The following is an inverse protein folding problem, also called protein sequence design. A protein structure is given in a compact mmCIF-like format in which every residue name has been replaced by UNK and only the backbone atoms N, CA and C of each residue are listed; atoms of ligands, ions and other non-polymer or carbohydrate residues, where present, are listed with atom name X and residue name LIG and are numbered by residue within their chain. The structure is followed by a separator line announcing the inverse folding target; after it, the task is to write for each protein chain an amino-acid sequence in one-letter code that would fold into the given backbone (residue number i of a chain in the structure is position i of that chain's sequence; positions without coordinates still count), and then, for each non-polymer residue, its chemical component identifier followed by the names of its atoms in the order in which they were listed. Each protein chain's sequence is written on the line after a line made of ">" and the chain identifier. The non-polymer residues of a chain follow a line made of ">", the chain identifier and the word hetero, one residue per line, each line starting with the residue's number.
data_IF_804875498951
#
_entry.id   IF_804875498951
#
_cell.length_a   1.000
_cell.length_b   1.000
_cell.length_c   1.000
_cell.angle_alpha   90.00
_cell.angle_beta   90.00
_cell.angle_gamma   90.00
#
_symmetry.space_group_name_H-M   'P 1'
#
loop_
_entity.id
_entity.type
_entity.pdbx_description
1 polymer ?
2 non-polymer ?
3 non-polymer ?
4 non-polymer ?
5 non-polymer ?
6 water ?
#
# COMPACT_ATOMS: atom_id res chain seq x y z
N UNK A 1 -12.45 -4.02 -9.50
CA UNK A 1 -11.22 -4.18 -8.68
C UNK A 1 -11.14 -3.12 -7.60
N UNK A 2 -10.18 -3.25 -6.68
CA UNK A 2 -10.03 -2.27 -5.62
C UNK A 2 -9.76 -0.91 -6.24
N UNK A 3 -10.42 0.11 -5.70
CA UNK A 3 -10.28 1.47 -6.19
C UNK A 3 -8.88 2.05 -6.01
N UNK A 4 -8.41 2.75 -7.04
CA UNK A 4 -7.12 3.39 -7.03
C UNK A 4 -7.20 4.60 -7.95
N UNK A 5 -6.33 5.57 -7.72
CA UNK A 5 -6.35 6.76 -8.54
C UNK A 5 -5.04 7.52 -8.51
N UNK A 6 -5.11 8.82 -8.77
CA UNK A 6 -3.94 9.68 -8.77
C UNK A 6 -4.03 10.78 -7.74
N UNK A 7 -5.21 10.91 -7.13
CA UNK A 7 -5.46 11.93 -6.11
C UNK A 7 -6.08 11.30 -4.86
N UNK A 8 -6.01 12.03 -3.74
CA UNK A 8 -6.57 11.54 -2.49
C UNK A 8 -5.79 10.43 -1.82
N UNK A 9 -6.51 9.60 -1.08
CA UNK A 9 -5.91 8.49 -0.34
C UNK A 9 -5.53 7.29 -1.21
N UNK A 10 -6.02 7.27 -2.44
CA UNK A 10 -5.72 6.16 -3.35
C UNK A 10 -4.63 6.52 -4.38
N UNK A 11 -3.88 7.57 -4.10
CA UNK A 11 -2.81 8.05 -4.98
C UNK A 11 -1.68 7.01 -5.14
N UNK A 12 -0.82 7.17 -6.16
CA UNK A 12 0.30 6.26 -6.44
C UNK A 12 1.16 5.81 -5.26
N UNK A 13 1.35 6.70 -4.28
CA UNK A 13 2.16 6.37 -3.11
C UNK A 13 1.54 5.28 -2.25
N UNK A 14 0.23 5.09 -2.37
CA UNK A 14 -0.49 4.10 -1.57
C UNK A 14 -0.97 2.85 -2.31
N UNK A 15 -0.72 2.77 -3.61
CA UNK A 15 -1.16 1.62 -4.41
C UNK A 15 -0.80 0.26 -3.78
N UNK A 16 0.45 0.11 -3.36
CA UNK A 16 0.90 -1.14 -2.77
C UNK A 16 0.18 -1.53 -1.48
N UNK A 17 -0.52 -0.58 -0.88
CA UNK A 17 -1.25 -0.84 0.36
C UNK A 17 -2.75 -1.02 0.16
N UNK A 18 -3.23 -0.85 -1.07
CA UNK A 18 -4.65 -0.97 -1.38
C UNK A 18 -5.17 -2.40 -1.45
N UNK A 19 -4.36 -3.31 -1.98
CA UNK A 19 -4.70 -4.72 -2.07
C UNK A 19 -3.42 -5.53 -2.24
N UNK A 20 -3.44 -6.78 -1.79
CA UNK A 20 -2.25 -7.63 -1.87
C UNK A 20 -1.79 -7.85 -3.31
N UNK A 21 -2.72 -7.78 -4.26
CA UNK A 21 -2.38 -7.97 -5.66
C UNK A 21 -1.59 -6.79 -6.24
N UNK A 22 -1.64 -5.64 -5.57
CA UNK A 22 -0.93 -4.44 -6.01
C UNK A 22 0.43 -4.29 -5.35
N UNK A 23 0.82 -5.27 -4.54
CA UNK A 23 2.07 -5.21 -3.79
C UNK A 23 3.34 -4.85 -4.56
N UNK A 24 3.44 -5.29 -5.83
CA UNK A 24 4.62 -5.00 -6.63
C UNK A 24 4.77 -3.49 -6.92
N UNK A 25 3.69 -2.74 -6.81
CA UNK A 25 3.74 -1.30 -7.05
C UNK A 25 4.70 -0.61 -6.07
N UNK A 26 4.79 -1.16 -4.86
CA UNK A 26 5.66 -0.60 -3.83
C UNK A 26 6.95 -1.40 -3.60
N UNK A 27 6.93 -2.70 -3.88
CA UNK A 27 8.12 -3.53 -3.66
C UNK A 27 8.96 -3.84 -4.90
N UNK A 28 8.41 -3.58 -6.08
CA UNK A 28 9.14 -3.85 -7.31
C UNK A 28 10.41 -3.04 -7.47
N UNK A 29 11.43 -3.67 -8.07
CA UNK A 29 12.73 -3.02 -8.30
C UNK A 29 12.93 -2.66 -9.76
N UNK A 30 11.96 -3.00 -10.61
CA UNK A 30 12.06 -2.73 -12.04
C UNK A 30 10.76 -2.07 -12.51
N UNK A 31 10.41 -0.98 -11.83
CA UNK A 31 9.20 -0.24 -12.09
C UNK A 31 9.32 0.89 -13.13
N UNK A 32 8.18 1.20 -13.75
CA UNK A 32 8.06 2.27 -14.72
C UNK A 32 7.06 3.27 -14.13
N UNK A 33 7.10 4.55 -14.56
CA UNK A 33 7.99 5.14 -15.55
C UNK A 33 9.34 5.51 -14.95
N UNK A 34 10.23 6.05 -15.78
CA UNK A 34 11.55 6.44 -15.32
C UNK A 34 11.99 7.75 -15.96
N UNK A 35 13.01 8.36 -15.39
CA UNK A 35 13.59 9.58 -15.92
C UNK A 35 14.85 9.14 -16.65
N UNK A 36 14.82 9.18 -17.98
CA UNK A 36 15.96 8.76 -18.78
C UNK A 36 17.03 9.85 -18.78
N UNK A 37 18.11 9.62 -18.03
CA UNK A 37 19.20 10.58 -17.95
C UNK A 37 20.44 10.04 -18.64
N UNK A 38 21.00 8.98 -18.06
CA UNK A 38 22.19 8.36 -18.64
C UNK A 38 21.78 7.14 -19.44
N UNK A 39 22.47 6.90 -20.55
CA UNK A 39 22.18 5.75 -21.40
C UNK A 39 23.45 5.10 -21.93
N UNK A 40 23.30 3.89 -22.43
CA UNK A 40 24.40 3.16 -23.03
C UNK A 40 24.10 3.09 -24.53
N UNK A 41 25.05 3.55 -25.34
CA UNK A 41 24.89 3.55 -26.77
C UNK A 41 25.05 2.12 -27.27
N UNK A 42 24.02 1.62 -27.96
CA UNK A 42 24.08 0.26 -28.47
C UNK A 42 23.44 0.07 -29.84
N UNK A 43 23.67 -1.09 -30.44
CA UNK A 43 23.13 -1.42 -31.75
C UNK A 43 21.76 -2.08 -31.55
N UNK A 44 20.72 -1.27 -31.45
CA UNK A 44 19.37 -1.79 -31.24
C UNK A 44 18.73 -2.27 -32.54
N UNK A 45 17.95 -3.35 -32.49
CA UNK A 45 17.29 -3.88 -33.70
C UNK A 45 16.17 -2.95 -34.18
N UNK A 46 15.95 -2.92 -35.49
CA UNK A 46 14.91 -2.08 -36.07
C UNK A 46 13.50 -2.56 -35.74
N UNK A 47 12.58 -1.61 -35.62
CA UNK A 47 11.17 -1.89 -35.33
C UNK A 47 10.42 -1.89 -36.66
N UNK A 48 9.58 -2.90 -36.86
CA UNK A 48 8.77 -3.00 -38.07
C UNK A 48 7.31 -2.95 -37.67
N UNK A 49 6.60 -1.91 -38.12
CA UNK A 49 5.19 -1.78 -37.79
C UNK A 49 4.28 -2.09 -38.99
N UNK A 50 3.22 -2.85 -38.71
CA UNK A 50 2.25 -3.20 -39.73
C UNK A 50 0.87 -2.95 -39.14
N UNK A 51 0.51 -1.67 -39.13
CA UNK A 51 -0.79 -1.24 -38.62
C UNK A 51 -1.69 -1.01 -39.83
N UNK A 52 -3.00 -1.05 -39.62
CA UNK A 52 -3.95 -0.87 -40.71
C UNK A 52 -5.26 -0.29 -40.18
N UNK A 53 -6.03 0.37 -41.06
CA UNK A 53 -7.31 0.95 -40.61
C UNK A 53 -8.17 -0.17 -40.03
N UNK A 54 -8.54 -0.03 -38.75
CA UNK A 54 -9.32 -1.06 -38.07
C UNK A 54 -10.54 -0.50 -37.36
N UNK A 55 -11.46 -1.41 -37.03
CA UNK A 55 -12.66 -1.02 -36.31
C UNK A 55 -12.29 -1.04 -34.84
N UNK A 56 -12.31 0.14 -34.21
CA UNK A 56 -11.98 0.27 -32.80
C UNK A 56 -13.06 1.02 -32.04
N UNK A 57 -12.99 0.97 -30.72
CA UNK A 57 -13.92 1.70 -29.88
C UNK A 57 -13.13 2.52 -28.87
N UNK A 58 -13.62 3.73 -28.59
CA UNK A 58 -12.96 4.61 -27.65
C UNK A 58 -13.63 4.48 -26.30
N UNK A 59 -12.82 4.34 -25.26
CA UNK A 59 -13.35 4.17 -23.92
C UNK A 59 -12.74 5.06 -22.85
N UNK A 60 -13.58 5.48 -21.92
CA UNK A 60 -13.17 6.30 -20.78
C UNK A 60 -13.40 5.34 -19.61
N UNK A 61 -12.31 4.79 -19.07
CA UNK A 61 -12.41 3.86 -17.95
C UNK A 61 -12.13 4.51 -16.59
N UNK A 62 -12.14 5.83 -16.57
CA UNK A 62 -11.90 6.55 -15.32
C UNK A 62 -10.42 6.73 -15.01
N UNK A 63 -9.55 6.05 -15.76
CA UNK A 63 -8.11 6.14 -15.55
C UNK A 63 -7.40 6.75 -16.75
N UNK A 64 -8.05 6.67 -17.90
CA UNK A 64 -7.50 7.19 -19.14
C UNK A 64 -8.52 7.06 -20.26
N UNK A 65 -8.17 7.55 -21.44
CA UNK A 65 -9.02 7.41 -22.62
C UNK A 65 -8.27 6.35 -23.40
N UNK A 66 -8.92 5.22 -23.61
CA UNK A 66 -8.31 4.09 -24.28
C UNK A 66 -8.99 3.70 -25.58
N UNK A 67 -8.19 3.35 -26.58
CA UNK A 67 -8.69 2.92 -27.88
C UNK A 67 -8.42 1.42 -27.94
N UNK A 68 -9.50 0.64 -27.94
CA UNK A 68 -9.42 -0.82 -27.95
C UNK A 68 -9.52 -1.47 -29.32
N UNK A 69 -8.71 -2.52 -29.51
CA UNK A 69 -8.70 -3.29 -30.77
C UNK A 69 -9.28 -4.67 -30.49
N UNK A 70 -10.53 -4.90 -30.88
CA UNK A 70 -11.23 -6.18 -30.69
C UNK A 70 -10.60 -7.35 -31.45
N UNK A 71 -9.93 -7.02 -32.56
CA UNK A 71 -9.30 -8.02 -33.40
C UNK A 71 -7.81 -7.73 -33.64
N UNK A 72 -7.05 -8.78 -33.92
CA UNK A 72 -5.63 -8.64 -34.19
C UNK A 72 -5.39 -8.08 -35.57
N UNK A 73 -4.17 -8.22 -36.09
CA UNK A 73 -3.88 -7.70 -37.41
C UNK A 73 -2.93 -6.52 -37.41
N UNK A 74 -2.91 -5.78 -36.30
CA UNK A 74 -2.02 -4.63 -36.15
C UNK A 74 -0.85 -5.15 -35.34
N UNK A 75 0.30 -5.26 -36.00
CA UNK A 75 1.47 -5.83 -35.37
C UNK A 75 2.74 -5.00 -35.39
N UNK A 76 3.62 -5.33 -34.45
CA UNK A 76 4.92 -4.69 -34.31
C UNK A 76 5.92 -5.83 -34.25
N UNK A 77 6.91 -5.82 -35.13
CA UNK A 77 7.92 -6.87 -35.15
C UNK A 77 9.30 -6.31 -34.82
N UNK A 78 9.96 -6.92 -33.84
CA UNK A 78 11.28 -6.48 -33.42
C UNK A 78 12.12 -7.68 -33.00
N UNK A 79 13.26 -7.84 -33.65
CA UNK A 79 14.20 -8.92 -33.39
C UNK A 79 13.58 -10.31 -33.59
N UNK A 80 12.85 -10.46 -34.68
CA UNK A 80 12.22 -11.74 -35.00
C UNK A 80 10.87 -12.02 -34.38
N UNK A 81 10.56 -11.37 -33.26
CA UNK A 81 9.28 -11.59 -32.59
C UNK A 81 8.18 -10.59 -33.00
N UNK A 82 6.95 -11.08 -33.09
CA UNK A 82 5.82 -10.26 -33.48
C UNK A 82 4.84 -10.04 -32.32
N UNK A 83 4.51 -8.78 -32.08
CA UNK A 83 3.58 -8.42 -31.01
C UNK A 83 2.32 -7.81 -31.62
N UNK A 84 1.17 -8.18 -31.06
CA UNK A 84 -0.11 -7.66 -31.53
C UNK A 84 -0.62 -6.52 -30.66
N UNK A 85 -1.00 -5.42 -31.32
CA UNK A 85 -1.53 -4.24 -30.64
C UNK A 85 -2.90 -4.55 -30.05
N UNK A 86 -3.03 -4.41 -28.74
CA UNK A 86 -4.29 -4.68 -28.06
C UNK A 86 -5.07 -3.40 -27.83
N UNK A 87 -4.34 -2.33 -27.54
CA UNK A 87 -4.93 -1.02 -27.27
C UNK A 87 -3.85 0.04 -27.08
N UNK A 88 -4.28 1.29 -27.14
CA UNK A 88 -3.40 2.41 -26.88
C UNK A 88 -4.19 3.42 -26.07
N UNK A 89 -3.49 4.09 -25.15
CA UNK A 89 -4.11 5.08 -24.27
C UNK A 89 -3.15 6.22 -24.04
N UNK A 90 -3.59 7.20 -23.25
CA UNK A 90 -2.75 8.38 -23.00
C UNK A 90 -2.60 8.76 -21.54
N UNK A 91 -1.60 9.60 -21.31
CA UNK A 91 -1.31 10.13 -19.98
C UNK A 91 -1.00 11.60 -20.14
N UNK A 92 -1.64 12.43 -19.33
CA UNK A 92 -1.41 13.87 -19.35
C UNK A 92 -1.19 14.32 -17.90
N UNK A 93 0.03 14.81 -17.59
CA UNK A 93 1.16 14.94 -18.51
C UNK A 93 1.85 13.58 -18.71
N UNK A 94 3.03 13.58 -19.31
CA UNK A 94 3.76 12.34 -19.56
C UNK A 94 4.25 11.67 -18.28
N UNK A 95 4.45 10.36 -18.36
CA UNK A 95 4.95 9.60 -17.21
C UNK A 95 6.46 9.51 -17.27
N UNK A 96 6.98 9.07 -18.41
CA UNK A 96 8.41 8.98 -18.58
C UNK A 96 8.94 10.38 -18.82
N UNK A 97 10.21 10.60 -18.47
CA UNK A 97 10.86 11.88 -18.65
C UNK A 97 12.19 11.67 -19.36
N UNK A 98 12.63 12.70 -20.08
CA UNK A 98 13.90 12.67 -20.78
C UNK A 98 14.73 13.78 -20.16
N UNK A 99 15.72 13.40 -19.37
CA UNK A 99 16.59 14.37 -18.69
C UNK A 99 15.81 15.35 -17.81
N UNK A 100 14.88 14.82 -17.03
CA UNK A 100 14.08 15.62 -16.13
C UNK A 100 12.93 16.39 -16.77
N UNK A 101 12.77 16.27 -18.09
CA UNK A 101 11.71 16.97 -18.79
C UNK A 101 10.39 16.20 -18.90
N UNK A 102 9.33 16.80 -18.39
CA UNK A 102 7.99 16.22 -18.46
C UNK A 102 7.33 16.81 -19.72
N UNK A 103 6.69 15.94 -20.50
CA UNK A 103 6.02 16.36 -21.72
C UNK A 103 4.51 16.53 -21.48
N UNK A 104 3.85 17.39 -22.29
CA UNK A 104 2.40 17.64 -22.18
C UNK A 104 1.55 16.38 -22.21
N UNK A 105 1.97 15.40 -23.02
CA UNK A 105 1.23 14.15 -23.14
C UNK A 105 2.14 12.98 -23.56
N UNK A 106 1.69 11.77 -23.26
CA UNK A 106 2.40 10.55 -23.63
C UNK A 106 1.40 9.47 -24.02
N UNK A 107 1.67 8.79 -25.13
CA UNK A 107 0.80 7.72 -25.61
C UNK A 107 1.46 6.37 -25.37
N UNK A 108 0.68 5.38 -24.97
CA UNK A 108 1.20 4.03 -24.74
C UNK A 108 0.48 3.03 -25.63
N UNK A 109 1.23 2.43 -26.56
CA UNK A 109 0.69 1.42 -27.47
C UNK A 109 1.06 0.06 -26.86
N UNK A 110 0.06 -0.58 -26.26
CA UNK A 110 0.23 -1.87 -25.58
C UNK A 110 0.11 -3.07 -26.50
N UNK A 111 1.17 -3.86 -26.54
CA UNK A 111 1.22 -5.07 -27.38
C UNK A 111 1.43 -6.34 -26.54
N UNK A 112 1.09 -7.47 -27.12
CA UNK A 112 1.26 -8.78 -26.48
C UNK A 112 1.73 -9.79 -27.51
N UNK A 113 2.74 -10.59 -27.20
CA UNK A 113 3.18 -11.60 -28.15
C UNK A 113 2.36 -12.88 -27.97
N UNK A 114 2.70 -13.92 -28.71
CA UNK A 114 2.00 -15.20 -28.65
C UNK A 114 1.92 -15.74 -27.23
N UNK A 115 2.99 -15.55 -26.46
CA UNK A 115 3.06 -16.03 -25.09
C UNK A 115 2.61 -15.03 -24.03
N UNK A 116 1.87 -14.02 -24.47
CA UNK A 116 1.33 -12.99 -23.59
C UNK A 116 2.36 -12.07 -22.90
N UNK A 117 3.54 -11.94 -23.50
CA UNK A 117 4.57 -11.07 -22.95
C UNK A 117 4.26 -9.65 -23.44
N UNK A 118 4.12 -8.70 -22.51
CA UNK A 118 3.82 -7.29 -22.83
C UNK A 118 4.97 -6.45 -23.35
N UNK A 119 4.63 -5.55 -24.28
CA UNK A 119 5.59 -4.62 -24.87
C UNK A 119 4.84 -3.31 -25.05
N UNK A 120 5.42 -2.23 -24.54
CA UNK A 120 4.81 -0.92 -24.65
C UNK A 120 5.67 0.01 -25.49
N UNK A 121 5.06 0.55 -26.54
CA UNK A 121 5.72 1.49 -27.43
C UNK A 121 5.18 2.85 -26.97
N UNK A 122 6.08 3.75 -26.61
CA UNK A 122 5.67 5.07 -26.13
C UNK A 122 6.04 6.22 -27.05
N UNK A 123 5.11 7.16 -27.18
CA UNK A 123 5.30 8.33 -28.01
C UNK A 123 5.10 9.56 -27.10
N UNK A 124 6.05 10.47 -27.16
CA UNK A 124 6.00 11.69 -26.36
C UNK A 124 5.54 12.86 -27.24
N UNK A 125 4.72 13.74 -26.66
CA UNK A 125 4.19 14.90 -27.37
C UNK A 125 4.67 16.22 -26.81
N UNK A 126 5.17 17.09 -27.68
CA UNK A 126 5.62 18.43 -27.28
C UNK A 126 4.46 19.39 -27.49
N UNK A 127 4.45 20.51 -26.76
CA UNK A 127 3.39 21.49 -26.92
C UNK A 127 3.64 22.20 -28.25
N UNK A 128 2.60 22.34 -29.06
CA UNK A 128 2.75 23.01 -30.34
C UNK A 128 1.45 23.09 -31.12
N UNK A 129 1.55 22.83 -32.42
CA UNK A 129 0.40 22.86 -33.31
C UNK A 129 -0.60 21.78 -32.95
N UNK A 130 -1.88 22.03 -33.27
CA UNK A 130 -2.94 21.07 -32.99
C UNK A 130 -2.65 19.79 -33.75
N UNK A 131 -2.90 18.64 -33.12
CA UNK A 131 -2.66 17.36 -33.77
C UNK A 131 -3.93 16.98 -34.52
N UNK A 132 -3.87 17.02 -35.84
CA UNK A 132 -5.03 16.68 -36.65
C UNK A 132 -5.33 15.20 -36.73
N UNK A 133 -4.32 14.38 -36.52
CA UNK A 133 -4.48 12.93 -36.58
C UNK A 133 -5.24 12.35 -35.39
N UNK A 134 -5.28 13.09 -34.28
CA UNK A 134 -5.98 12.65 -33.09
C UNK A 134 -7.42 13.17 -33.00
N UNK A 135 -7.80 14.03 -33.94
CA UNK A 135 -9.14 14.64 -33.97
C UNK A 135 -10.27 13.62 -33.97
N UNK A 136 -10.10 12.55 -34.75
CA UNK A 136 -11.09 11.48 -34.84
C UNK A 136 -11.40 10.86 -33.48
N UNK A 137 -10.37 10.73 -32.64
CA UNK A 137 -10.52 10.15 -31.31
C UNK A 137 -11.01 11.21 -30.32
N UNK A 138 -10.37 12.37 -30.34
CA UNK A 138 -10.72 13.46 -29.44
C UNK A 138 -12.17 13.95 -29.57
N UNK A 139 -12.71 13.93 -30.78
CA UNK A 139 -14.08 14.38 -31.02
C UNK A 139 -15.17 13.47 -30.46
N UNK A 140 -14.88 12.18 -30.35
CA UNK A 140 -15.84 11.22 -29.82
C UNK A 140 -15.54 10.82 -28.37
N UNK A 141 -14.47 11.39 -27.82
CA UNK A 141 -14.03 11.11 -26.46
C UNK A 141 -15.12 11.20 -25.40
N UNK A 142 -15.44 10.08 -24.74
CA UNK A 142 -16.48 10.08 -23.70
C UNK A 142 -16.02 10.95 -22.52
N UNK A 143 -16.83 11.94 -22.15
CA UNK A 143 -16.50 12.82 -21.05
C UNK A 143 -16.81 12.22 -19.68
N UNK A 144 -17.42 11.04 -19.69
CA UNK A 144 -17.74 10.30 -18.48
C UNK A 144 -17.50 8.82 -18.77
N UNK A 145 -17.35 8.02 -17.71
CA UNK A 145 -17.10 6.59 -17.83
C UNK A 145 -18.04 5.92 -18.83
N UNK A 146 -17.46 5.48 -19.94
CA UNK A 146 -18.26 4.82 -20.97
C UNK A 146 -17.43 4.45 -22.19
N UNK A 147 -18.06 3.73 -23.10
CA UNK A 147 -17.40 3.28 -24.32
C UNK A 147 -18.23 3.66 -25.54
N UNK A 148 -17.58 4.22 -26.56
CA UNK A 148 -18.26 4.60 -27.80
C UNK A 148 -17.59 3.98 -29.02
N UNK A 149 -18.40 3.47 -29.92
CA UNK A 149 -17.90 2.84 -31.14
C UNK A 149 -17.47 3.91 -32.15
N UNK A 150 -16.27 3.76 -32.70
CA UNK A 150 -15.78 4.72 -33.70
C UNK A 150 -16.39 4.23 -35.02
N UNK A 151 -17.24 5.06 -35.62
CA UNK A 151 -17.90 4.72 -36.88
C UNK A 151 -16.97 4.55 -38.06
N UNK A 152 -15.91 5.34 -38.12
CA UNK A 152 -14.94 5.24 -39.20
C UNK A 152 -13.76 4.39 -38.75
N UNK A 153 -13.04 3.78 -39.71
CA UNK A 153 -11.87 2.96 -39.40
C UNK A 153 -10.70 3.82 -38.94
N UNK A 154 -9.89 3.31 -38.02
CA UNK A 154 -8.75 4.07 -37.54
C UNK A 154 -7.44 3.35 -37.81
N UNK A 155 -6.50 4.10 -38.40
CA UNK A 155 -5.18 3.57 -38.73
C UNK A 155 -4.16 4.20 -37.77
N UNK A 156 -3.70 3.40 -36.80
CA UNK A 156 -2.72 3.86 -35.82
C UNK A 156 -1.35 4.21 -36.39
N UNK A 157 -1.11 3.85 -37.65
CA UNK A 157 0.17 4.16 -38.28
C UNK A 157 0.39 5.67 -38.39
N UNK A 158 -0.72 6.42 -38.46
CA UNK A 158 -0.68 7.88 -38.56
C UNK A 158 -0.18 8.53 -37.27
N UNK A 159 -0.19 7.78 -36.17
CA UNK A 159 0.25 8.29 -34.88
C UNK A 159 1.74 8.03 -34.61
N UNK A 160 2.40 7.35 -35.53
CA UNK A 160 3.82 7.04 -35.37
C UNK A 160 4.71 7.90 -36.26
N UNK A 161 5.87 8.33 -35.72
CA UNK A 161 6.85 9.15 -36.42
C UNK A 161 7.45 8.43 -37.61
N UNK A 162 8.10 9.19 -38.49
CA UNK A 162 8.75 8.63 -39.68
C UNK A 162 9.97 7.84 -39.20
N UNK A 163 10.76 8.46 -38.34
CA UNK A 163 11.95 7.84 -37.76
C UNK A 163 11.52 7.04 -36.53
N UNK A 164 11.82 5.75 -36.51
CA UNK A 164 11.45 4.89 -35.39
C UNK A 164 12.59 4.52 -34.43
N UNK A 165 13.54 5.43 -34.26
CA UNK A 165 14.65 5.22 -33.33
C UNK A 165 14.06 5.26 -31.93
N UNK A 166 14.60 4.44 -31.02
CA UNK A 166 14.04 4.37 -29.66
C UNK A 166 15.01 4.12 -28.53
N UNK A 167 14.53 4.36 -27.32
CA UNK A 167 15.25 4.11 -26.07
C UNK A 167 14.66 2.76 -25.65
N UNK A 168 15.50 1.87 -25.14
CA UNK A 168 15.05 0.55 -24.73
C UNK A 168 15.41 0.21 -23.30
N UNK A 169 14.42 -0.23 -22.54
CA UNK A 169 14.63 -0.65 -21.15
C UNK A 169 13.53 -1.61 -20.71
N UNK A 170 13.80 -2.34 -19.63
CA UNK A 170 12.82 -3.29 -19.08
C UNK A 170 12.10 -2.56 -17.94
N UNK A 171 10.81 -2.82 -17.81
CA UNK A 171 10.05 -2.16 -16.77
C UNK A 171 8.78 -2.86 -16.36
N UNK A 172 7.75 -2.08 -16.09
CA UNK A 172 6.47 -2.60 -15.64
C UNK A 172 5.32 -1.78 -16.20
N UNK A 173 4.11 -2.19 -15.84
CA UNK A 173 2.92 -1.44 -16.22
C UNK A 173 2.97 -0.27 -15.24
N UNK A 174 2.52 0.91 -15.68
CA UNK A 174 2.55 2.08 -14.80
C UNK A 174 1.29 2.23 -13.97
N UNK A 175 0.43 1.21 -14.02
CA UNK A 175 -0.82 1.20 -13.26
C UNK A 175 -0.94 -0.15 -12.55
N UNK A 176 -1.69 -0.20 -11.42
CA UNK A 176 -1.86 -1.44 -10.68
C UNK A 176 -2.35 -2.55 -11.62
N UNK A 177 -1.90 -3.80 -11.40
CA UNK A 177 -0.98 -4.29 -10.37
C UNK A 177 0.53 -4.04 -10.55
N UNK A 178 0.90 -3.15 -11.48
CA UNK A 178 2.30 -2.80 -11.74
C UNK A 178 3.19 -3.99 -12.12
N UNK A 179 2.60 -4.92 -12.87
CA UNK A 179 3.26 -6.13 -13.33
C UNK A 179 4.58 -5.85 -14.05
N UNK A 180 5.64 -6.58 -13.67
CA UNK A 180 6.93 -6.41 -14.31
C UNK A 180 7.11 -7.33 -15.51
N UNK A 181 8.30 -7.33 -16.10
CA UNK A 181 8.55 -8.15 -17.27
C UNK A 181 8.00 -7.50 -18.52
N UNK A 182 7.84 -6.18 -18.48
CA UNK A 182 7.32 -5.42 -19.61
C UNK A 182 8.47 -4.74 -20.36
N UNK A 183 8.54 -4.94 -21.67
CA UNK A 183 9.60 -4.30 -22.45
C UNK A 183 9.11 -2.91 -22.89
N UNK A 184 9.97 -1.92 -22.66
CA UNK A 184 9.65 -0.54 -23.01
C UNK A 184 10.48 0.04 -24.12
N UNK A 185 9.79 0.54 -25.15
CA UNK A 185 10.45 1.16 -26.28
C UNK A 185 9.86 2.56 -26.36
N UNK A 186 10.70 3.56 -26.05
CA UNK A 186 10.27 4.95 -26.07
C UNK A 186 10.87 5.63 -27.30
N UNK A 187 10.02 6.06 -28.22
CA UNK A 187 10.50 6.72 -29.43
C UNK A 187 11.22 8.03 -29.15
N UNK A 188 12.33 8.25 -29.87
CA UNK A 188 13.13 9.46 -29.71
C UNK A 188 12.50 10.66 -30.38
N UNK A 189 11.72 10.43 -31.43
CA UNK A 189 11.06 11.52 -32.16
C UNK A 189 9.70 11.81 -31.55
N UNK A 190 9.49 13.08 -31.20
CA UNK A 190 8.25 13.52 -30.59
C UNK A 190 7.18 13.98 -31.58
N UNK A 191 5.93 13.90 -31.16
CA UNK A 191 4.82 14.38 -31.97
C UNK A 191 4.39 15.68 -31.27
N UNK A 192 3.24 16.22 -31.64
CA UNK A 192 2.76 17.47 -31.05
C UNK A 192 1.27 17.46 -30.74
N UNK A 193 0.85 18.37 -29.87
CA UNK A 193 -0.54 18.55 -29.51
C UNK A 193 -0.71 20.00 -29.07
N UNK A 194 -1.95 20.48 -29.09
CA UNK A 194 -2.25 21.84 -28.66
C UNK A 194 -2.61 21.77 -27.17
N UNK A 195 -2.47 22.89 -26.47
CA UNK A 195 -2.79 22.95 -25.05
C UNK A 195 -4.25 22.55 -24.81
N UNK A 196 -5.11 22.89 -25.77
CA UNK A 196 -6.54 22.58 -25.68
C UNK A 196 -6.81 21.09 -25.70
N UNK A 197 -6.10 20.36 -26.56
CA UNK A 197 -6.27 18.91 -26.66
C UNK A 197 -5.89 18.23 -25.34
N UNK A 198 -4.82 18.71 -24.72
CA UNK A 198 -4.35 18.16 -23.45
C UNK A 198 -5.32 18.44 -22.31
N UNK A 199 -5.86 19.66 -22.26
CA UNK A 199 -6.79 20.02 -21.19
C UNK A 199 -8.14 19.34 -21.33
N UNK A 200 -8.55 19.02 -22.57
CA UNK A 200 -9.80 18.33 -22.80
C UNK A 200 -9.69 16.91 -22.24
N UNK A 201 -8.51 16.30 -22.42
CA UNK A 201 -8.22 14.95 -21.93
C UNK A 201 -8.35 14.92 -20.42
N UNK A 202 -7.66 15.85 -19.78
CA UNK A 202 -7.68 15.97 -18.32
C UNK A 202 -9.10 16.16 -17.80
N UNK A 203 -9.88 16.97 -18.53
CA UNK A 203 -11.27 17.23 -18.16
C UNK A 203 -12.08 15.92 -18.20
N UNK A 204 -11.88 15.14 -19.25
CA UNK A 204 -12.59 13.86 -19.42
C UNK A 204 -12.24 12.80 -18.38
N UNK A 205 -10.95 12.68 -18.08
CA UNK A 205 -10.47 11.71 -17.09
C UNK A 205 -10.78 12.13 -15.66
N UNK A 206 -10.64 13.42 -15.38
CA UNK A 206 -10.92 13.90 -14.04
C UNK A 206 -9.72 14.44 -13.28
N UNK A 207 -8.52 14.16 -13.77
CA UNK A 207 -7.29 14.62 -13.14
C UNK A 207 -6.10 14.24 -13.99
N UNK A 208 -4.91 14.66 -13.54
CA UNK A 208 -3.67 14.31 -14.24
C UNK A 208 -3.52 12.83 -13.92
N UNK A 209 -3.07 12.04 -14.88
CA UNK A 209 -2.94 10.60 -14.65
C UNK A 209 -1.55 10.02 -14.90
N UNK A 210 -0.52 10.70 -14.39
CA UNK A 210 0.84 10.23 -14.56
C UNK A 210 1.40 9.70 -13.25
N UNK A 211 2.01 8.52 -13.30
CA UNK A 211 2.63 7.93 -12.12
C UNK A 211 4.01 8.58 -11.96
N UNK A 212 4.41 8.91 -10.72
CA UNK A 212 5.74 9.52 -10.53
C UNK A 212 6.85 8.58 -10.98
N UNK A 213 7.96 9.14 -11.45
CA UNK A 213 9.09 8.33 -11.92
C UNK A 213 9.68 7.45 -10.84
N UNK A 214 10.15 6.28 -11.25
CA UNK A 214 10.72 5.28 -10.35
C UNK A 214 12.23 5.13 -10.56
N UNK A 215 12.95 4.64 -9.54
CA UNK A 215 14.40 4.44 -9.61
C UNK A 215 14.77 3.38 -10.63
N UNK A 216 15.82 3.62 -11.40
CA UNK A 216 16.28 2.64 -12.39
C UNK A 216 16.89 1.43 -11.72
N UNK A 217 17.47 1.65 -10.54
CA UNK A 217 18.11 0.61 -9.75
C UNK A 217 19.25 -0.08 -10.53
N UNK A 218 19.10 -1.36 -10.85
CA UNK A 218 20.14 -2.09 -11.58
C UNK A 218 20.04 -1.97 -13.08
N UNK A 219 18.98 -1.34 -13.57
CA UNK A 219 18.75 -1.20 -15.00
C UNK A 219 19.57 -0.16 -15.75
N UNK A 220 19.78 -0.43 -17.02
CA UNK A 220 20.49 0.46 -17.91
C UNK A 220 19.54 0.73 -19.08
N UNK A 221 19.52 1.97 -19.56
CA UNK A 221 18.68 2.34 -20.68
C UNK A 221 19.58 2.40 -21.91
N UNK A 222 19.19 1.69 -22.96
CA UNK A 222 19.96 1.65 -24.20
C UNK A 222 19.33 2.57 -25.26
N UNK A 223 20.18 3.18 -26.08
CA UNK A 223 19.70 4.03 -27.17
C UNK A 223 20.54 3.85 -28.43
N UNK B 1 -18.32 -13.63 30.26
CA UNK B 1 -17.41 -13.96 31.41
C UNK B 1 -17.73 -13.08 32.61
N UNK B 2 -16.92 -13.19 33.66
CA UNK B 2 -17.10 -12.39 34.86
C UNK B 2 -16.71 -10.94 34.56
N UNK B 3 -17.62 -10.01 34.87
CA UNK B 3 -17.41 -8.59 34.60
C UNK B 3 -16.18 -8.00 35.32
N UNK B 4 -15.42 -7.21 34.57
CA UNK B 4 -14.22 -6.55 35.10
C UNK B 4 -14.02 -5.22 34.37
N UNK B 5 -13.26 -4.32 34.98
CA UNK B 5 -13.02 -3.03 34.35
C UNK B 5 -11.82 -2.28 34.85
N UNK B 6 -11.79 -0.98 34.59
CA UNK B 6 -10.68 -0.13 35.00
C UNK B 6 -11.03 0.88 36.07
N UNK B 7 -12.33 0.98 36.40
CA UNK B 7 -12.81 1.90 37.41
C UNK B 7 -13.81 1.19 38.32
N UNK B 8 -14.18 1.86 39.42
CA UNK B 8 -15.14 1.28 40.34
C UNK B 8 -14.62 0.12 41.17
N UNK B 9 -15.54 -0.75 41.60
CA UNK B 9 -15.21 -1.90 42.41
C UNK B 9 -14.42 -2.99 41.66
N UNK B 10 -14.63 -3.10 40.36
CA UNK B 10 -13.92 -4.10 39.57
C UNK B 10 -12.68 -3.59 38.84
N UNK B 11 -11.93 -2.73 39.53
CA UNK B 11 -10.69 -2.13 39.02
C UNK B 11 -9.55 -3.15 39.03
N UNK B 12 -8.43 -2.86 38.33
CA UNK B 12 -7.27 -3.77 38.26
C UNK B 12 -6.81 -4.34 39.59
N UNK B 13 -6.77 -3.50 40.62
CA UNK B 13 -6.34 -3.92 41.96
C UNK B 13 -7.30 -4.94 42.60
N UNK B 14 -8.44 -5.15 41.95
CA UNK B 14 -9.45 -6.07 42.45
C UNK B 14 -9.68 -7.29 41.53
N UNK B 15 -9.05 -7.30 40.36
CA UNK B 15 -9.21 -8.39 39.39
C UNK B 15 -9.09 -9.82 39.92
N UNK B 16 -8.03 -10.10 40.68
CA UNK B 16 -7.81 -11.43 41.21
C UNK B 16 -8.85 -11.93 42.21
N UNK B 17 -9.59 -11.00 42.80
CA UNK B 17 -10.62 -11.33 43.80
C UNK B 17 -12.03 -11.45 43.27
N UNK B 18 -12.28 -10.96 42.06
CA UNK B 18 -13.63 -11.01 41.52
C UNK B 18 -14.02 -12.32 40.83
N UNK B 19 -13.09 -13.26 40.80
CA UNK B 19 -13.33 -14.57 40.18
C UNK B 19 -12.13 -15.50 40.37
N UNK B 20 -12.42 -16.78 40.58
CA UNK B 20 -11.38 -17.79 40.77
C UNK B 20 -10.54 -17.93 39.49
N UNK B 21 -11.17 -17.65 38.35
CA UNK B 21 -10.49 -17.74 37.06
C UNK B 21 -9.46 -16.62 36.85
N UNK B 22 -9.60 -15.54 37.59
CA UNK B 22 -8.70 -14.40 37.47
C UNK B 22 -7.62 -14.33 38.56
N UNK B 23 -7.47 -15.43 39.30
CA UNK B 23 -6.51 -15.49 40.41
C UNK B 23 -5.06 -15.10 40.07
N UNK B 24 -4.62 -15.43 38.85
CA UNK B 24 -3.26 -15.12 38.45
C UNK B 24 -2.99 -13.62 38.36
N UNK B 25 -4.04 -12.83 38.20
CA UNK B 25 -3.90 -11.38 38.13
C UNK B 25 -3.28 -10.82 39.40
N UNK B 26 -3.51 -11.50 40.52
CA UNK B 26 -2.95 -11.06 41.79
C UNK B 26 -1.81 -11.92 42.31
N UNK B 27 -1.76 -13.20 41.91
CA UNK B 27 -0.71 -14.10 42.37
C UNK B 27 0.46 -14.33 41.41
N UNK B 28 0.27 -13.96 40.14
CA UNK B 28 1.31 -14.15 39.14
C UNK B 28 2.60 -13.39 39.41
N UNK B 29 3.72 -14.01 39.08
CA UNK B 29 5.04 -13.39 39.28
C UNK B 29 5.67 -12.94 37.96
N UNK B 30 4.97 -13.18 36.85
CA UNK B 30 5.49 -12.81 35.54
C UNK B 30 4.41 -12.04 34.78
N UNK B 31 3.88 -11.02 35.45
CA UNK B 31 2.81 -10.18 34.91
C UNK B 31 3.24 -8.99 34.08
N UNK B 32 2.35 -8.58 33.18
CA UNK B 32 2.54 -7.42 32.31
C UNK B 32 1.43 -6.43 32.67
N UNK B 33 1.63 -5.13 32.40
CA UNK B 33 2.78 -4.47 31.78
C UNK B 33 3.89 -4.22 32.78
N UNK B 34 5.01 -3.70 32.30
CA UNK B 34 6.15 -3.40 33.15
C UNK B 34 6.74 -2.04 32.81
N UNK B 35 7.57 -1.53 33.72
CA UNK B 35 8.26 -0.27 33.50
C UNK B 35 9.68 -0.69 33.17
N UNK B 36 10.07 -0.53 31.90
CA UNK B 36 11.40 -0.89 31.44
C UNK B 36 12.42 0.15 31.84
N UNK B 37 13.28 -0.19 32.80
CA UNK B 37 14.31 0.73 33.27
C UNK B 37 15.69 0.15 32.97
N UNK B 38 16.01 -0.97 33.62
CA UNK B 38 17.29 -1.63 33.42
C UNK B 38 17.14 -2.75 32.39
N UNK B 39 18.12 -2.88 31.51
CA UNK B 39 18.09 -3.90 30.48
C UNK B 39 19.44 -4.59 30.30
N UNK B 40 19.40 -5.78 29.71
CA UNK B 40 20.61 -6.52 29.42
C UNK B 40 20.76 -6.41 27.91
N UNK B 41 21.90 -5.89 27.47
CA UNK B 41 22.16 -5.76 26.04
C UNK B 41 22.48 -7.15 25.46
N UNK B 42 21.71 -7.55 24.44
CA UNK B 42 21.92 -8.85 23.85
C UNK B 42 21.67 -8.88 22.36
N UNK B 43 22.09 -9.96 21.72
CA UNK B 43 21.92 -10.11 20.28
C UNK B 43 20.57 -10.79 20.01
N UNK B 44 19.53 -9.97 19.89
CA UNK B 44 18.19 -10.48 19.63
C UNK B 44 17.96 -10.80 18.15
N UNK B 45 17.21 -11.87 17.86
CA UNK B 45 16.91 -12.28 16.49
C UNK B 45 16.06 -11.21 15.79
N UNK B 46 16.27 -11.04 14.50
CA UNK B 46 15.50 -10.06 13.74
C UNK B 46 14.10 -10.61 13.47
N UNK B 47 13.09 -9.76 13.56
CA UNK B 47 11.73 -10.18 13.29
C UNK B 47 11.37 -9.84 11.85
N UNK B 48 10.68 -10.75 11.19
CA UNK B 48 10.26 -10.55 9.80
C UNK B 48 8.75 -10.41 9.79
N UNK B 49 8.26 -9.25 9.39
CA UNK B 49 6.84 -9.00 9.36
C UNK B 49 6.24 -9.14 7.96
N UNK B 50 5.17 -9.91 7.87
CA UNK B 50 4.50 -10.13 6.60
C UNK B 50 3.02 -9.83 6.74
N UNK B 51 2.71 -8.54 6.84
CA UNK B 51 1.33 -8.09 6.95
C UNK B 51 0.91 -7.67 5.56
N UNK B 52 -0.38 -7.73 5.26
CA UNK B 52 -0.88 -7.38 3.93
C UNK B 52 -2.28 -6.79 4.00
N UNK B 53 -2.72 -6.10 2.93
CA UNK B 53 -4.06 -5.50 2.92
C UNK B 53 -5.06 -6.64 3.13
N UNK B 54 -5.89 -6.52 4.15
CA UNK B 54 -6.85 -7.57 4.48
C UNK B 54 -8.22 -7.03 4.86
N UNK B 55 -9.21 -7.89 4.82
CA UNK B 55 -10.56 -7.54 5.20
C UNK B 55 -10.66 -7.79 6.70
N UNK B 56 -10.93 -6.72 7.46
CA UNK B 56 -11.02 -6.81 8.91
C UNK B 56 -12.31 -6.19 9.44
N UNK B 57 -12.61 -6.47 10.69
CA UNK B 57 -13.78 -5.88 11.33
C UNK B 57 -13.28 -5.12 12.56
N UNK B 58 -14.00 -4.08 12.93
CA UNK B 58 -13.61 -3.27 14.08
C UNK B 58 -14.69 -3.39 15.15
N UNK B 59 -14.28 -3.79 16.35
CA UNK B 59 -15.26 -3.94 17.43
C UNK B 59 -14.93 -3.18 18.70
N UNK B 60 -15.99 -2.75 19.38
CA UNK B 60 -15.90 -2.07 20.65
C UNK B 60 -16.47 -3.11 21.61
N UNK B 61 -15.60 -3.76 22.38
CA UNK B 61 -16.05 -4.78 23.33
C UNK B 61 -16.19 -4.25 24.75
N UNK B 62 -16.10 -2.93 24.91
CA UNK B 62 -16.23 -2.34 26.22
C UNK B 62 -14.94 -2.26 27.01
N UNK B 63 -13.86 -2.81 26.47
CA UNK B 63 -12.56 -2.80 27.14
C UNK B 63 -11.50 -2.11 26.28
N UNK B 64 -11.76 -2.06 24.98
CA UNK B 64 -10.84 -1.47 24.01
C UNK B 64 -11.52 -1.45 22.64
N UNK B 65 -10.83 -0.88 21.66
CA UNK B 65 -11.30 -0.88 20.28
C UNK B 65 -10.36 -1.90 19.65
N UNK B 66 -10.94 -2.98 19.14
CA UNK B 66 -10.17 -4.07 18.56
C UNK B 66 -10.42 -4.32 17.07
N UNK B 67 -9.34 -4.59 16.35
CA UNK B 67 -9.42 -4.87 14.92
C UNK B 67 -9.13 -6.36 14.76
N UNK B 68 -10.15 -7.10 14.32
CA UNK B 68 -10.07 -8.55 14.14
C UNK B 68 -9.71 -9.04 12.73
N UNK B 69 -9.02 -10.16 12.68
CA UNK B 69 -8.61 -10.80 11.43
C UNK B 69 -9.21 -12.21 11.35
N UNK B 70 -10.38 -12.35 10.72
CA UNK B 70 -11.02 -13.67 10.60
C UNK B 70 -10.27 -14.62 9.67
N UNK B 71 -9.54 -14.05 8.71
CA UNK B 71 -8.76 -14.84 7.76
C UNK B 71 -7.28 -14.81 8.15
N UNK B 72 -6.54 -15.83 7.73
CA UNK B 72 -5.11 -15.89 8.02
C UNK B 72 -4.36 -15.14 6.94
N UNK B 73 -3.03 -15.21 6.96
CA UNK B 73 -2.27 -14.51 5.94
C UNK B 73 -1.33 -13.43 6.45
N UNK B 74 -1.62 -12.91 7.65
CA UNK B 74 -0.77 -11.88 8.24
C UNK B 74 0.08 -12.57 9.30
N UNK B 75 1.39 -12.58 9.07
CA UNK B 75 2.27 -13.27 10.00
C UNK B 75 3.52 -12.50 10.40
N UNK B 76 4.11 -12.95 11.50
CA UNK B 76 5.33 -12.39 12.05
C UNK B 76 6.23 -13.60 12.29
N UNK B 77 7.45 -13.54 11.76
CA UNK B 77 8.39 -14.63 11.95
C UNK B 77 9.60 -14.14 12.75
N UNK B 78 9.93 -14.89 13.79
CA UNK B 78 11.05 -14.57 14.66
C UNK B 78 11.73 -15.86 15.09
N UNK B 79 13.03 -15.93 14.86
CA UNK B 79 13.83 -17.09 15.23
C UNK B 79 13.28 -18.39 14.63
N UNK B 80 12.90 -18.32 13.36
CA UNK B 80 12.37 -19.49 12.68
C UNK B 80 10.95 -19.90 13.01
N UNK B 81 10.29 -19.15 13.90
CA UNK B 81 8.92 -19.46 14.30
C UNK B 81 7.91 -18.46 13.73
N UNK B 82 6.84 -18.99 13.13
CA UNK B 82 5.79 -18.16 12.51
C UNK B 82 4.55 -17.99 13.38
N UNK B 83 4.20 -16.73 13.63
CA UNK B 83 3.03 -16.38 14.44
C UNK B 83 2.00 -15.69 13.55
N UNK B 84 0.74 -16.08 13.72
CA UNK B 84 -0.33 -15.49 12.93
C UNK B 84 -1.07 -14.40 13.70
N UNK B 85 -1.19 -13.23 13.09
CA UNK B 85 -1.88 -12.08 13.68
C UNK B 85 -3.36 -12.39 13.78
N UNK B 86 -3.90 -12.32 14.99
CA UNK B 86 -5.31 -12.60 15.22
C UNK B 86 -6.10 -11.30 15.35
N UNK B 87 -5.47 -10.32 16.00
CA UNK B 87 -6.09 -9.02 16.24
C UNK B 87 -5.09 -8.04 16.81
N UNK B 88 -5.47 -6.77 16.77
CA UNK B 88 -4.68 -5.70 17.38
C UNK B 88 -5.66 -4.73 18.01
N UNK B 89 -5.26 -4.19 19.16
CA UNK B 89 -6.10 -3.26 19.89
C UNK B 89 -5.23 -2.19 20.55
N UNK B 90 -5.89 -1.25 21.22
CA UNK B 90 -5.17 -0.14 21.83
C UNK B 90 -5.49 0.11 23.30
N UNK B 91 -4.59 0.85 23.93
CA UNK B 91 -4.72 1.26 25.32
C UNK B 91 -4.37 2.74 25.39
N UNK B 92 -5.23 3.50 26.06
CA UNK B 92 -5.01 4.93 26.24
C UNK B 92 -5.22 5.21 27.72
N UNK B 93 -4.16 5.62 28.44
CA UNK B 93 -2.80 5.83 27.95
C UNK B 93 -2.08 4.47 27.82
N UNK B 94 -0.76 4.48 27.60
CA UNK B 94 -0.01 3.23 27.45
C UNK B 94 0.03 2.43 28.75
N UNK B 95 0.27 1.13 28.63
CA UNK B 95 0.37 0.25 29.78
C UNK B 95 1.83 0.11 30.18
N UNK B 96 2.68 -0.24 29.21
CA UNK B 96 4.11 -0.37 29.46
C UNK B 96 4.70 1.03 29.53
N UNK B 97 5.79 1.16 30.28
CA UNK B 97 6.47 2.45 30.43
C UNK B 97 7.93 2.25 30.13
N UNK B 98 8.58 3.30 29.66
CA UNK B 98 9.99 3.26 29.37
C UNK B 98 10.63 4.31 30.27
N UNK B 99 11.42 3.85 31.23
CA UNK B 99 12.10 4.73 32.19
C UNK B 99 11.06 5.58 32.93
N UNK B 100 9.91 4.96 33.26
CA UNK B 100 8.86 5.66 33.97
C UNK B 100 7.96 6.56 33.15
N UNK B 101 8.19 6.62 31.85
CA UNK B 101 7.39 7.47 30.96
C UNK B 101 6.15 6.76 30.42
N UNK B 102 4.98 7.37 30.66
CA UNK B 102 3.71 6.84 30.14
C UNK B 102 3.46 7.56 28.82
N UNK B 103 3.09 6.82 27.79
CA UNK B 103 2.82 7.38 26.48
C UNK B 103 1.32 7.59 26.27
N UNK B 104 0.94 8.50 25.37
CA UNK B 104 -0.48 8.78 25.09
C UNK B 104 -1.26 7.54 24.69
N UNK B 105 -0.63 6.63 23.96
CA UNK B 105 -1.29 5.41 23.51
C UNK B 105 -0.31 4.27 23.25
N UNK B 106 -0.82 3.04 23.25
CA UNK B 106 -0.05 1.84 22.99
C UNK B 106 -0.90 0.84 22.22
N UNK B 107 -0.33 0.25 21.17
CA UNK B 107 -1.05 -0.75 20.39
C UNK B 107 -0.48 -2.12 20.65
N UNK B 108 -1.36 -3.12 20.72
CA UNK B 108 -0.95 -4.49 20.96
C UNK B 108 -1.38 -5.36 19.79
N UNK B 109 -0.40 -5.94 19.10
CA UNK B 109 -0.66 -6.84 17.98
C UNK B 109 -0.52 -8.24 18.55
N UNK B 110 -1.65 -8.92 18.72
CA UNK B 110 -1.69 -10.27 19.29
C UNK B 110 -1.58 -11.38 18.24
N UNK B 111 -0.57 -12.23 18.41
CA UNK B 111 -0.31 -13.35 17.51
C UNK B 111 -0.36 -14.69 18.24
N UNK B 112 -0.58 -15.75 17.47
CA UNK B 112 -0.61 -17.12 17.99
C UNK B 112 0.14 -17.99 16.99
N UNK B 113 0.96 -18.93 17.47
CA UNK B 113 1.66 -19.82 16.55
C UNK B 113 0.80 -21.08 16.37
N UNK B 114 1.33 -22.10 15.69
CA UNK B 114 0.57 -23.34 15.48
C UNK B 114 0.14 -24.02 16.78
N UNK B 115 0.93 -23.81 17.83
CA UNK B 115 0.66 -24.42 19.13
C UNK B 115 -0.04 -23.50 20.15
N UNK B 116 -0.78 -22.51 19.66
CA UNK B 116 -1.51 -21.56 20.51
C UNK B 116 -0.64 -20.72 21.45
N UNK B 117 0.67 -20.65 21.19
CA UNK B 117 1.57 -19.86 22.04
C UNK B 117 1.41 -18.39 21.63
N UNK B 118 1.05 -17.53 22.60
CA UNK B 118 0.85 -16.08 22.38
C UNK B 118 2.09 -15.20 22.31
N UNK B 119 2.07 -14.26 21.39
CA UNK B 119 3.16 -13.30 21.22
C UNK B 119 2.52 -11.93 20.98
N UNK B 120 2.92 -10.94 21.78
CA UNK B 120 2.39 -9.60 21.63
C UNK B 120 3.48 -8.63 21.15
N UNK B 121 3.22 -7.98 20.04
CA UNK B 121 4.14 -6.98 19.50
C UNK B 121 3.50 -5.65 19.92
N UNK B 122 4.26 -4.82 20.61
CA UNK B 122 3.75 -3.53 21.08
C UNK B 122 4.37 -2.30 20.41
N UNK B 123 3.52 -1.32 20.11
CA UNK B 123 3.95 -0.07 19.51
C UNK B 123 3.48 1.06 20.43
N UNK B 124 4.39 1.97 20.76
CA UNK B 124 4.10 3.10 21.64
C UNK B 124 3.95 4.35 20.78
N UNK B 125 3.00 5.21 21.16
CA UNK B 125 2.75 6.45 20.42
C UNK B 125 3.02 7.69 21.25
N UNK B 126 3.76 8.63 20.66
CA UNK B 126 4.07 9.90 21.31
C UNK B 126 3.01 10.89 20.85
N UNK B 127 2.85 11.99 21.58
CA UNK B 127 1.89 13.01 21.20
C UNK B 127 2.54 13.78 20.05
N UNK B 128 1.78 14.01 18.98
CA UNK B 128 2.32 14.73 17.84
C UNK B 128 1.24 15.02 16.83
N UNK B 129 1.60 14.98 15.55
CA UNK B 129 0.65 15.24 14.48
C UNK B 129 -0.37 14.10 14.37
N UNK B 130 -1.44 14.36 13.63
CA UNK B 130 -2.50 13.38 13.42
C UNK B 130 -1.93 12.14 12.77
N UNK B 131 -2.43 10.97 13.18
CA UNK B 131 -1.98 9.72 12.57
C UNK B 131 -2.92 9.42 11.41
N UNK B 132 -2.45 9.67 10.19
CA UNK B 132 -3.26 9.45 9.00
C UNK B 132 -3.51 7.98 8.69
N UNK B 133 -2.58 7.11 9.12
CA UNK B 133 -2.71 5.68 8.86
C UNK B 133 -3.77 4.98 9.72
N UNK B 134 -4.16 5.62 10.81
CA UNK B 134 -5.20 5.10 11.70
C UNK B 134 -6.57 5.67 11.40
N UNK B 135 -6.59 6.70 10.55
CA UNK B 135 -7.83 7.39 10.17
C UNK B 135 -8.97 6.48 9.73
N UNK B 136 -8.66 5.45 8.95
CA UNK B 136 -9.66 4.50 8.47
C UNK B 136 -10.42 3.86 9.62
N UNK B 137 -9.67 3.38 10.61
CA UNK B 137 -10.25 2.72 11.77
C UNK B 137 -11.01 3.71 12.66
N UNK B 138 -10.38 4.86 12.93
CA UNK B 138 -10.99 5.87 13.78
C UNK B 138 -12.31 6.41 13.23
N UNK B 139 -12.43 6.47 11.91
CA UNK B 139 -13.65 6.96 11.27
C UNK B 139 -14.87 6.07 11.49
N UNK B 140 -14.67 4.75 11.51
CA UNK B 140 -15.77 3.81 11.69
C UNK B 140 -15.88 3.24 13.11
N UNK B 141 -15.01 3.72 14.00
CA UNK B 141 -14.97 3.27 15.40
C UNK B 141 -16.33 3.28 16.10
N UNK B 142 -16.84 2.09 16.48
CA UNK B 142 -18.12 1.99 17.16
C UNK B 142 -18.05 2.76 18.47
N UNK B 143 -18.96 3.72 18.66
CA UNK B 143 -18.95 4.52 19.88
C UNK B 143 -19.60 3.81 21.06
N UNK B 144 -20.23 2.68 20.77
CA UNK B 144 -20.86 1.85 21.80
C UNK B 144 -20.51 0.40 21.47
N UNK B 145 -20.66 -0.50 22.46
CA UNK B 145 -20.35 -1.91 22.26
C UNK B 145 -20.96 -2.46 20.98
N UNK B 146 -20.11 -2.95 20.09
CA UNK B 146 -20.58 -3.50 18.83
C UNK B 146 -19.47 -3.74 17.84
N UNK B 147 -19.79 -4.46 16.76
CA UNK B 147 -18.80 -4.78 15.74
C UNK B 147 -19.24 -4.29 14.37
N UNK B 148 -18.31 -3.68 13.63
CA UNK B 148 -18.59 -3.17 12.30
C UNK B 148 -17.52 -3.68 11.33
N UNK B 149 -17.94 -4.13 10.16
CA UNK B 149 -17.00 -4.63 9.17
C UNK B 149 -16.42 -3.55 8.28
N UNK B 150 -15.12 -3.32 8.40
CA UNK B 150 -14.44 -2.33 7.58
C UNK B 150 -14.55 -2.82 6.12
N UNK B 151 -15.17 -1.99 5.29
CA UNK B 151 -15.39 -2.34 3.89
C UNK B 151 -14.16 -2.31 3.00
N UNK B 152 -13.27 -1.35 3.23
CA UNK B 152 -12.04 -1.25 2.44
C UNK B 152 -10.95 -2.07 3.13
N UNK B 153 -10.02 -2.64 2.35
CA UNK B 153 -8.93 -3.45 2.91
C UNK B 153 -8.01 -2.61 3.79
N UNK B 154 -7.51 -3.22 4.87
CA UNK B 154 -6.60 -2.52 5.76
C UNK B 154 -5.24 -3.21 5.82
N UNK B 155 -4.17 -2.41 5.70
CA UNK B 155 -2.81 -2.93 5.73
C UNK B 155 -2.08 -2.51 7.01
N UNK B 156 -1.98 -3.45 7.95
CA UNK B 156 -1.32 -3.20 9.23
C UNK B 156 0.18 -2.92 9.11
N UNK B 157 0.77 -3.22 7.96
CA UNK B 157 2.19 -2.96 7.77
C UNK B 157 2.45 -1.46 7.82
N UNK B 158 1.40 -0.67 7.58
CA UNK B 158 1.51 0.79 7.60
C UNK B 158 1.60 1.33 9.04
N UNK B 159 1.28 0.47 10.01
CA UNK B 159 1.31 0.84 11.42
C UNK B 159 2.64 0.52 12.10
N UNK B 160 3.53 -0.13 11.38
CA UNK B 160 4.84 -0.51 11.91
C UNK B 160 5.94 0.39 11.38
N UNK B 161 6.91 0.74 12.24
CA UNK B 161 8.04 1.59 11.85
C UNK B 161 8.99 0.83 10.94
N UNK B 162 9.87 1.55 10.24
CA UNK B 162 10.83 0.93 9.33
C UNK B 162 11.81 0.04 10.08
N UNK B 163 12.35 0.56 11.19
CA UNK B 163 13.29 -0.20 12.02
C UNK B 163 12.54 -0.99 13.07
N UNK B 164 12.76 -2.30 13.09
CA UNK B 164 12.08 -3.20 14.01
C UNK B 164 12.88 -3.69 15.21
N UNK B 165 13.75 -2.84 15.77
CA UNK B 165 14.52 -3.21 16.95
C UNK B 165 13.52 -3.20 18.11
N UNK B 166 13.68 -4.10 19.06
CA UNK B 166 12.72 -4.20 20.15
C UNK B 166 13.31 -4.62 21.50
N UNK B 167 12.49 -4.46 22.53
CA UNK B 167 12.83 -4.89 23.88
C UNK B 167 12.11 -6.22 24.01
N UNK B 168 12.74 -7.21 24.63
CA UNK B 168 12.07 -8.49 24.78
C UNK B 168 12.02 -8.96 26.22
N UNK B 169 10.85 -9.46 26.61
CA UNK B 169 10.66 -10.01 27.95
C UNK B 169 9.49 -10.97 27.96
N UNK B 170 9.44 -11.83 28.97
CA UNK B 170 8.34 -12.79 29.11
C UNK B 170 7.31 -12.13 30.01
N UNK B 171 6.04 -12.38 29.74
CA UNK B 171 5.01 -11.78 30.56
C UNK B 171 3.67 -12.47 30.52
N UNK B 172 2.62 -11.65 30.59
CA UNK B 172 1.25 -12.14 30.60
C UNK B 172 0.34 -11.22 29.81
N UNK B 173 -0.94 -11.58 29.79
CA UNK B 173 -1.94 -10.75 29.15
C UNK B 173 -2.15 -9.65 30.19
N UNK B 174 -2.48 -8.45 29.75
CA UNK B 174 -2.69 -7.35 30.68
C UNK B 174 -4.13 -7.21 31.13
N UNK B 175 -4.97 -8.16 30.71
CA UNK B 175 -6.38 -8.18 31.08
C UNK B 175 -6.72 -9.56 31.61
N UNK B 176 -7.74 -9.68 32.47
CA UNK B 176 -8.13 -10.98 33.02
C UNK B 176 -8.36 -11.98 31.88
N UNK B 177 -8.03 -13.26 32.11
CA UNK B 177 -7.46 -13.87 33.32
C UNK B 177 -5.96 -13.68 33.61
N UNK B 178 -5.30 -12.75 32.92
CA UNK B 178 -3.88 -12.45 33.12
C UNK B 178 -2.95 -13.66 32.91
N UNK B 179 -3.31 -14.49 31.94
CA UNK B 179 -2.57 -15.69 31.57
C UNK B 179 -1.10 -15.39 31.29
N UNK B 180 -0.20 -16.20 31.86
CA UNK B 180 1.23 -16.02 31.61
C UNK B 180 1.71 -16.85 30.43
N UNK B 181 3.01 -16.86 30.19
CA UNK B 181 3.56 -17.60 29.05
C UNK B 181 3.39 -16.83 27.75
N UNK B 182 3.32 -15.50 27.87
CA UNK B 182 3.16 -14.62 26.71
C UNK B 182 4.49 -13.93 26.39
N UNK B 183 4.91 -13.98 25.13
CA UNK B 183 6.13 -13.32 24.71
C UNK B 183 5.83 -11.86 24.38
N UNK B 184 6.64 -10.96 24.90
CA UNK B 184 6.45 -9.53 24.66
C UNK B 184 7.62 -8.91 23.90
N UNK B 185 7.29 -8.25 22.80
CA UNK B 185 8.28 -7.57 21.98
C UNK B 185 7.79 -6.14 21.84
N UNK B 186 8.47 -5.21 22.51
CA UNK B 186 8.10 -3.81 22.48
C UNK B 186 9.05 -3.06 21.56
N UNK B 187 8.53 -2.52 20.47
CA UNK B 187 9.35 -1.78 19.52
C UNK B 187 9.92 -0.52 20.17
N UNK B 188 11.21 -0.24 19.92
CA UNK B 188 11.82 0.93 20.52
C UNK B 188 11.58 2.24 19.77
N UNK B 189 11.10 2.14 18.54
CA UNK B 189 10.78 3.30 17.71
C UNK B 189 9.30 3.61 17.91
N UNK B 190 8.98 4.86 18.20
CA UNK B 190 7.61 5.26 18.44
C UNK B 190 6.89 5.83 17.24
N UNK B 191 5.56 5.73 17.24
CA UNK B 191 4.74 6.31 16.20
C UNK B 191 4.11 7.55 16.86
N UNK B 192 3.08 8.12 16.23
CA UNK B 192 2.45 9.32 16.78
C UNK B 192 0.94 9.38 16.60
N UNK B 193 0.30 10.21 17.42
CA UNK B 193 -1.14 10.46 17.37
C UNK B 193 -1.36 11.83 17.99
N UNK B 194 -2.51 12.45 17.71
CA UNK B 194 -2.81 13.74 18.31
C UNK B 194 -3.77 13.54 19.49
N UNK B 195 -4.00 14.62 20.24
CA UNK B 195 -4.89 14.57 21.40
C UNK B 195 -6.31 14.16 21.03
N UNK B 196 -6.81 14.68 19.92
CA UNK B 196 -8.16 14.38 19.45
C UNK B 196 -8.41 12.90 19.24
N UNK B 197 -7.45 12.22 18.60
CA UNK B 197 -7.57 10.79 18.33
C UNK B 197 -7.60 9.99 19.63
N UNK B 198 -6.76 10.37 20.59
CA UNK B 198 -6.69 9.70 21.88
C UNK B 198 -7.97 9.93 22.65
N UNK B 199 -8.49 11.16 22.60
CA UNK B 199 -9.73 11.51 23.29
C UNK B 199 -10.93 10.75 22.76
N UNK B 200 -11.00 10.60 21.44
CA UNK B 200 -12.10 9.87 20.81
C UNK B 200 -12.11 8.42 21.26
N UNK B 201 -10.91 7.84 21.40
CA UNK B 201 -10.77 6.46 21.84
C UNK B 201 -11.32 6.29 23.25
N UNK B 202 -10.94 7.19 24.15
CA UNK B 202 -11.42 7.14 25.53
C UNK B 202 -12.94 7.31 25.59
N UNK B 203 -13.48 8.11 24.67
CA UNK B 203 -14.93 8.34 24.59
C UNK B 203 -15.67 7.05 24.26
N UNK B 204 -15.19 6.36 23.23
CA UNK B 204 -15.79 5.11 22.77
C UNK B 204 -15.71 4.00 23.82
N UNK B 205 -14.54 3.87 24.43
CA UNK B 205 -14.32 2.84 25.45
C UNK B 205 -15.04 3.17 26.74
N UNK B 206 -15.02 4.44 27.14
CA UNK B 206 -15.70 4.83 28.36
C UNK B 206 -14.80 5.19 29.52
N UNK B 207 -13.50 4.94 29.37
CA UNK B 207 -12.53 5.25 30.42
C UNK B 207 -11.12 4.92 29.95
N UNK B 208 -10.12 5.32 30.74
CA UNK B 208 -8.73 5.00 30.43
C UNK B 208 -8.67 3.50 30.64
N UNK B 209 -7.94 2.79 29.79
CA UNK B 209 -7.89 1.34 29.92
C UNK B 209 -6.51 0.73 30.05
N UNK B 210 -5.69 1.31 30.92
CA UNK B 210 -4.35 0.78 31.15
C UNK B 210 -4.21 0.13 32.52
N UNK B 211 -3.59 -1.04 32.55
CA UNK B 211 -3.35 -1.74 33.80
C UNK B 211 -2.06 -1.15 34.38
N UNK B 212 -2.00 -0.96 35.71
CA UNK B 212 -0.78 -0.41 36.33
C UNK B 212 0.39 -1.37 36.14
N UNK B 213 1.60 -0.82 36.07
CA UNK B 213 2.81 -1.63 35.88
C UNK B 213 3.03 -2.65 36.98
N UNK B 214 3.62 -3.77 36.61
CA UNK B 214 3.88 -4.87 37.54
C UNK B 214 5.37 -5.05 37.76
N UNK B 215 5.76 -5.58 38.94
CA UNK B 215 7.19 -5.78 39.22
C UNK B 215 7.80 -6.87 38.32
N UNK B 216 9.04 -6.64 37.90
CA UNK B 216 9.76 -7.60 37.05
C UNK B 216 10.10 -8.91 37.76
N UNK B 217 10.34 -8.83 39.07
CA UNK B 217 10.71 -9.99 39.88
C UNK B 217 11.98 -10.65 39.33
N UNK B 218 11.91 -11.93 38.93
CA UNK B 218 13.08 -12.64 38.43
C UNK B 218 13.46 -12.36 36.97
N UNK B 219 12.59 -11.66 36.25
CA UNK B 219 12.79 -11.38 34.84
C UNK B 219 13.77 -10.26 34.51
N UNK B 220 14.37 -10.38 33.34
CA UNK B 220 15.28 -9.37 32.82
C UNK B 220 14.75 -8.97 31.44
N UNK B 221 14.92 -7.71 31.09
CA UNK B 221 14.47 -7.23 29.79
C UNK B 221 15.69 -7.14 28.89
N UNK B 222 15.62 -7.80 27.74
CA UNK B 222 16.71 -7.79 26.78
C UNK B 222 16.48 -6.69 25.74
N UNK B 223 17.57 -6.00 25.40
CA UNK B 223 17.53 -4.92 24.43
C UNK B 223 18.59 -5.15 23.35
X LIG C 1 -0.04 3.96 -19.89
X LIG D 1 0.16 2.33 -18.49
X LIG D 1 1.06 1.47 -18.61
X LIG D 1 1.85 0.74 -18.65
X LIG E 1 -1.11 17.16 -38.22
X LIG E 1 -0.96 17.00 -36.77
X LIG E 1 -0.25 18.32 -38.68
X LIG E 1 -0.64 15.92 -39.03
X LIG E 1 -2.58 17.36 -38.55
X LIG F 1 -12.74 0.17 -15.17
X LIG F 1 -12.40 1.06 -13.95
X LIG F 1 -11.55 -0.23 -15.83
X LIG F 1 -10.79 0.62 -13.26
X LIG G 1 -3.64 -4.94 25.19
X LIG H 1 -3.83 -6.63 26.48
X LIG H 1 -2.90 -7.47 26.51
X LIG H 1 -2.11 -8.21 26.60
X LIG I 1 1.07 9.97 8.97
X LIG I 1 0.56 9.34 10.19
X LIG I 1 2.18 10.95 9.35
X LIG I 1 1.69 8.98 7.98
X LIG I 1 -0.07 10.65 8.25
X LIG J 1 -16.99 -8.81 25.67
X LIG J 1 -16.89 -8.02 27.00
X LIG J 1 -15.71 -9.14 25.18
X LIG J 1 -15.53 -8.70 27.98
#
# INVERSE_FOLDING_TARGET
>A
HTHWGYTGHDSPESWGNLSEEFRLCSTGKNQSPVNITETVSGKLPAIKVNYKPSMVDVENNGHTIQVNYPEGGNTLTVNGRTYTLKQFHFHVPSENQIKGRTFPMEAHFVHLDENKQPLVLAVLYEAGKTNGRLSSIWNVMPMTAGKVKLNQPFDASTLLPKRLKYYRFAGSLTTPPCTEGVSWLVLKTYDHIDQAQAEKFTRAVGSENNRPVQPLNARVVIE
>B
HTHWGYTGHDSPESWGNLSEEFRLCSTGKNQSPVNITETVSGKLPAIKVNYKPSMVDVENNGHTIQVNYPEGGNTLTVNGRTYTLKQFHFHVPSENQIKGRTFPMEAHFVHLDENKQPLVLAVLYEAGKTNGRLSSIWNVMPMTAGKVKLNQPFDASTLLPKRLKYYRFAGSLTTPPCTEGVSWLVLKTYDHIDQAQAEKFTRAVGSENNRPVQPLNARVVIE
>C hetero
1 ZN ZN
>D hetero
1 AZI N1 N2 N3
>E hetero
1 SO4 S O1 O2 O3 O4
>F hetero
1 BME C1 C2 O1 S2
>G hetero
1 ZN ZN
>H hetero
1 AZI N1 N2 N3
>I hetero
1 SO4 S O1 O2 O3 O4
>J hetero
1 BME C1 C2 O1 S2
#
